data_IF_381507737761
#
_entry.id   IF_381507737761
#
_cell.length_a   1.000
_cell.length_b   1.000
_cell.length_c   1.000
_cell.angle_alpha   90.00
_cell.angle_beta   90.00
_cell.angle_gamma   90.00
#
_symmetry.space_group_name_H-M   'P 1'
#
loop_
_entity.id
_entity.type
_entity.pdbx_description
1 polymer ?
#
# COMPACT_ATOMS: atom_id res chain seq x y z
N UNK A 1 15.48 -0.92 -16.27
CA UNK A 1 14.65 -2.20 -16.62
C UNK A 1 13.13 -1.93 -14.87
N UNK A 2 12.17 -1.88 -15.67
CA UNK A 2 11.62 -1.09 -14.05
C UNK A 2 11.21 -2.83 -13.39
N UNK A 3 11.85 -2.50 -12.21
CA UNK A 3 11.77 -3.93 -11.16
C UNK A 3 10.14 -4.40 -10.92
N UNK A 4 9.61 -5.49 -11.61
CA UNK A 4 8.30 -6.00 -11.25
C UNK A 4 8.33 -5.90 -9.67
N UNK A 5 7.09 -6.00 -8.83
CA UNK A 5 6.73 -6.09 -7.75
C UNK A 5 6.38 -8.06 -7.68
N UNK A 6 7.33 -8.85 -6.89
CA UNK A 6 6.82 -10.03 -6.83
C UNK A 6 5.74 -10.28 -6.23
N UNK A 7 4.14 -11.14 -5.93
CA UNK A 7 3.72 -11.60 -4.70
C UNK A 7 3.48 -12.94 -4.86
N UNK A 8 3.11 -13.42 -3.70
CA UNK A 8 2.97 -15.05 -3.59
C UNK A 8 2.13 -14.89 -3.19
N UNK A 9 0.33 -16.02 -3.84
CA UNK A 9 -0.46 -15.93 -3.40
C UNK A 9 -0.94 -17.62 -2.98
N UNK A 10 -1.68 -17.87 -1.83
CA UNK A 10 -2.17 -18.83 -1.06
C UNK A 10 -2.90 -20.09 -2.18
N UNK A 11 -2.50 -20.94 -2.00
CA UNK A 11 -3.40 -21.95 -3.23
C UNK A 11 -5.05 -21.95 -3.24
N UNK A 12 -5.59 -21.38 -1.27
CA UNK A 12 -6.86 -21.35 -1.45
C UNK A 12 -7.61 -20.01 -1.40
N UNK A 13 -6.80 -18.84 -2.22
CA UNK A 13 -7.22 -17.64 -2.21
C UNK A 13 -7.66 -17.21 -3.97
N UNK A 14 -9.14 -17.10 -3.28
CA UNK A 14 -9.54 -16.82 -5.00
C UNK A 14 -10.03 -15.42 -5.32
N UNK A 15 -9.08 -14.21 -4.31
CA UNK A 15 -9.44 -13.14 -4.76
C UNK A 15 -8.29 -12.41 -5.23
N UNK A 16 -7.42 -13.13 -6.00
CA UNK A 16 -6.00 -12.39 -6.41
C UNK A 16 -4.44 -12.15 -5.15
N UNK A 17 -4.99 -11.65 -3.70
CA UNK A 17 -5.00 -11.50 -2.79
C UNK A 17 -4.19 -10.48 -2.66
N UNK A 18 -2.77 -10.12 -2.51
CA UNK A 18 -1.64 -9.07 -2.88
C UNK A 18 -1.50 -8.31 -4.13
N UNK A 19 -1.85 -9.30 -5.49
CA UNK A 19 -2.10 -8.32 -6.57
C UNK A 19 -3.23 -8.04 -6.72
N UNK A 20 -3.88 -8.30 -6.57
CA UNK A 20 -5.03 -7.57 -6.42
C UNK A 20 -4.99 -6.21 -5.67
N UNK A 21 -4.66 -6.66 -4.85
CA UNK A 21 -4.49 -4.80 -3.66
C UNK A 21 -3.64 -3.95 -4.56
N UNK A 22 -2.43 -4.49 -4.97
CA UNK A 22 -2.06 -3.54 -5.34
C UNK A 22 -1.74 -2.78 -6.76
N UNK A 23 -2.40 -3.88 -7.69
CA UNK A 23 -3.19 -3.56 -8.87
C UNK A 23 -3.90 -2.24 -8.73
N UNK A 24 -5.27 -2.53 -7.91
CA UNK A 24 -6.11 -1.56 -7.09
C UNK A 24 -5.58 0.18 -6.81
N UNK A 25 -4.39 -0.02 -5.68
CA UNK A 25 -3.76 0.92 -4.83
C UNK A 25 -3.37 1.85 -6.45
N UNK A 26 -2.51 0.78 -6.69
CA UNK A 26 -1.85 1.81 -8.12
C UNK A 26 -2.55 2.96 -8.73
N UNK A 27 -4.17 2.17 -9.24
CA UNK A 27 -5.36 2.58 -10.02
C UNK A 27 -5.86 4.04 -9.05
N UNK A 28 -6.03 3.78 -7.87
CA UNK A 28 -6.03 4.62 -6.95
C UNK A 28 -4.96 6.14 -6.94
N UNK A 29 -3.93 5.53 -6.41
CA UNK A 29 -2.86 6.58 -6.42
C UNK A 29 -2.54 7.29 -7.60
N UNK A 30 -2.62 7.16 -8.82
CA UNK A 30 -2.69 7.99 -10.30
C UNK A 30 -3.32 8.59 -9.99
N UNK A 31 -4.90 8.51 -9.23
CA UNK A 31 -5.56 9.84 -9.03
C UNK A 31 -5.04 10.89 -8.20
N UNK A 32 -3.64 10.78 -7.40
CA UNK A 32 -3.20 12.07 -6.14
C UNK A 32 -3.65 11.09 -5.18
N UNK A 33 -3.94 9.99 -4.94
CA UNK A 33 -4.65 9.65 -3.68
C UNK A 33 -3.59 8.40 -3.35
N UNK A 34 -2.76 8.77 -1.92
CA UNK A 34 -1.86 8.29 -1.21
C UNK A 34 -2.72 7.00 -1.38
N UNK A 35 -2.34 5.84 -0.98
CA UNK A 35 -3.18 4.50 -0.43
C UNK A 35 -2.04 3.50 0.04
N UNK A 36 -2.73 3.11 1.67
CA UNK A 36 -1.91 2.62 2.59
C UNK A 36 -2.38 1.26 2.84
N UNK A 37 -1.52 0.60 2.98
CA UNK A 37 -1.73 -1.54 2.66
C UNK A 37 -1.04 -1.40 4.28
N UNK A 38 -1.76 -1.88 5.03
CA UNK A 38 -0.91 -2.43 6.45
C UNK A 38 -1.78 -3.67 7.06
N UNK A 39 -1.32 -4.20 8.01
CA UNK A 39 -1.70 -4.97 8.76
C UNK A 39 -3.01 -4.21 9.60
N UNK A 40 -4.28 -5.16 9.69
CA UNK A 40 -5.15 -4.85 10.39
C UNK A 40 -4.80 -5.49 11.94
N UNK A 41 -5.64 -4.63 13.12
CA UNK A 41 -5.79 -4.72 14.42
C UNK A 41 -4.46 -4.31 14.63
N UNK A 42 -3.26 -3.51 13.94
CA UNK A 42 -1.98 -2.87 14.77
C UNK A 42 -2.02 -1.44 15.16
N UNK A 43 -0.79 -0.85 15.39
CA UNK A 43 -0.94 0.58 15.77
C UNK A 43 -0.70 1.22 14.82
N UNK A 44 -0.02 0.50 13.30
CA UNK A 44 -0.05 1.20 12.39
C UNK A 44 -1.68 1.02 11.50
N UNK A 45 -1.98 0.68 11.52
CA UNK A 45 -4.01 0.08 11.26
C UNK A 45 -4.60 1.96 11.69
N UNK A 46 -3.98 2.10 12.81
CA UNK A 46 -5.03 3.58 12.97
C UNK A 46 -4.35 4.79 13.01
N UNK A 47 -2.82 4.63 12.50
CA UNK A 47 -1.91 5.72 11.52
C UNK A 47 -2.86 5.80 10.84
N UNK A 48 -2.48 4.59 9.99
CA UNK A 48 -3.39 4.68 8.48
C UNK A 48 -4.83 5.12 8.38
N UNK A 49 -5.58 4.94 9.20
CA UNK A 49 -6.70 5.47 9.25
C UNK A 49 -7.06 7.02 9.67
N UNK A 50 -5.84 7.10 10.13
CA UNK A 50 -5.95 8.95 10.35
C UNK A 50 -5.13 9.57 9.43
N UNK A 51 -4.69 9.25 8.70
CA UNK A 51 -4.01 9.96 7.41
C UNK A 51 -2.47 10.36 7.65
N UNK A 52 -1.86 9.61 8.73
CA UNK A 52 -0.80 9.93 9.24
C UNK A 52 0.23 8.88 8.44
N UNK A 53 0.62 9.02 7.57
CA UNK A 53 2.25 8.28 7.24
C UNK A 53 2.78 9.95 6.75
N UNK A 54 3.10 10.93 7.27
CA UNK A 54 3.76 11.78 6.81
C UNK A 54 5.12 11.44 6.70
N UNK A 55 6.05 12.58 5.44
CA UNK A 55 7.50 11.90 5.35
C UNK A 55 8.23 11.88 6.58
N UNK A 56 8.01 12.17 7.55
CA UNK A 56 8.67 12.38 8.88
C UNK A 56 8.36 11.26 9.53
N UNK A 57 7.28 10.32 9.41
CA UNK A 57 6.91 8.63 9.86
C UNK A 57 7.50 7.68 8.65
N UNK A 58 8.52 8.06 7.96
CA UNK A 58 8.86 6.62 6.83
C UNK A 58 9.40 5.71 7.98
N UNK A 59 10.35 6.36 8.56
CA UNK A 59 11.63 5.44 8.79
C UNK A 59 11.00 4.51 9.98
N UNK A 60 9.78 4.93 10.42
CA UNK A 60 9.06 4.29 11.55
C UNK A 60 7.38 2.98 10.87
N UNK A 61 7.87 3.18 9.60
CA UNK A 61 6.35 2.77 8.61
C UNK A 61 6.51 1.49 8.74
N UNK A 62 5.47 0.54 9.31
CA UNK A 62 5.47 -0.88 8.78
C UNK A 62 4.28 -1.27 8.14
N UNK A 63 4.24 -0.94 7.31
CA UNK A 63 3.17 -1.04 5.75
C UNK A 63 3.74 -0.92 4.50
N UNK A 64 2.98 -0.90 3.70
CA UNK A 64 3.56 -0.73 2.46
C UNK A 64 2.61 0.63 1.95
N UNK A 65 3.51 1.60 1.19
CA UNK A 65 2.62 3.05 0.57
C UNK A 65 2.16 2.81 -0.95
N UNK A 66 1.53 3.08 -2.00
CA UNK A 66 1.27 3.26 -3.06
C UNK A 66 0.49 4.94 -3.31
N UNK A 67 1.67 5.32 -3.79
CA UNK A 67 1.77 7.16 -3.99
C UNK A 67 2.35 6.73 -5.66
N UNK A 68 1.58 8.03 -6.10
CA UNK A 68 2.33 8.43 -7.83
C UNK A 68 3.49 9.38 -7.58
N UNK A 69 4.38 8.75 -8.47
CA UNK A 69 5.89 9.52 -8.35
C UNK A 69 5.96 10.52 -9.16
N UNK A 70 4.74 11.02 -9.51
CA UNK A 70 4.21 12.69 -10.07
C UNK A 70 3.37 13.25 -9.26
N UNK A 71 3.20 13.49 -8.16
CA UNK A 71 2.92 14.48 -7.35
C UNK A 71 3.48 16.19 -7.60
N UNK A 72 2.46 16.45 -7.91
CA UNK A 72 3.41 17.91 -8.11
C UNK A 72 3.06 19.08 -7.03
#
# INVERSE_FOLDING_TARGET
>A
MNKAVQTATAAHDTTGGMATKISEAAMIAKLGIDVYIVQAGTDHSLKALNGEPKEEMLDNWIGTIVRNSKSF
#
